data_IF_120012561116
#
_entry.id   IF_120012561116
#
_cell.length_a   1.000
_cell.length_b   1.000
_cell.length_c   1.000
_cell.angle_alpha   90.00
_cell.angle_beta   90.00
_cell.angle_gamma   90.00
#
_symmetry.space_group_name_H-M   'P 1'
#
loop_
_entity.id
_entity.type
_entity.pdbx_description
1 polymer ?
#
# COMPACT_ATOMS: atom_id res chain seq x y z
N UNK A 1 -0.65 5.43 1.17
CA UNK A 1 -0.19 4.00 0.08
C UNK A 1 -0.64 2.67 0.77
N UNK A 2 -0.43 1.83 -0.25
CA UNK A 2 -1.27 0.62 -0.30
C UNK A 2 0.78 -0.44 0.45
N UNK A 3 0.44 -1.24 1.38
CA UNK A 3 1.49 -1.50 2.00
C UNK A 3 1.27 -2.88 2.29
N UNK A 4 2.32 -3.84 2.78
CA UNK A 4 2.58 -5.19 3.17
C UNK A 4 4.21 -5.70 3.73
N UNK A 5 4.52 -6.67 4.79
CA UNK A 5 5.87 -6.59 5.47
C UNK A 5 6.53 -7.42 3.84
N UNK A 6 8.15 -6.76 3.78
CA UNK A 6 8.70 -6.81 2.90
C UNK A 6 8.90 -8.68 2.17
N UNK A 7 8.50 -9.53 3.50
CA UNK A 7 8.74 -10.92 2.66
C UNK A 7 7.27 -11.08 2.28
N UNK A 8 6.04 -10.67 2.66
CA UNK A 8 5.08 -10.67 2.00
C UNK A 8 5.06 -10.17 0.65
N UNK A 9 5.54 -9.00 0.55
CA UNK A 9 5.55 -8.50 -0.65
C UNK A 9 6.77 -8.99 -1.75
N UNK A 10 7.64 -9.73 -1.47
CA UNK A 10 8.23 -10.60 -2.01
C UNK A 10 8.03 -11.81 -2.50
N UNK A 11 7.24 -12.96 -1.69
CA UNK A 11 6.73 -13.80 -1.69
C UNK A 11 6.16 -13.63 -3.03
N UNK A 12 4.99 -12.78 -3.37
CA UNK A 12 3.54 -12.15 -3.56
C UNK A 12 4.15 -11.68 -5.46
N UNK A 13 5.44 -10.80 -5.45
CA UNK A 13 6.19 -10.34 -6.93
C UNK A 13 6.55 -11.74 -7.36
N UNK A 14 7.63 -12.63 -6.88
CA UNK A 14 8.26 -14.00 -7.02
C UNK A 14 7.32 -14.49 -7.69
N UNK A 15 6.24 -14.98 -7.37
CA UNK A 15 4.88 -15.85 -7.77
C UNK A 15 4.21 -15.44 -9.51
N UNK A 16 4.48 -13.91 -9.49
CA UNK A 16 4.04 -13.89 -10.46
C UNK A 16 4.80 -14.24 -12.15
N UNK A 17 4.25 -14.94 -13.35
CA UNK A 17 5.05 -14.65 -14.20
C UNK A 17 5.44 -13.95 -14.27
N UNK A 18 6.84 -14.33 -15.35
CA UNK A 18 8.10 -13.72 -15.48
C UNK A 18 8.70 -13.09 -14.53
N UNK A 19 8.54 -12.79 -13.12
CA UNK A 19 9.30 -12.67 -11.81
C UNK A 19 10.31 -13.31 -12.21
N UNK A 20 11.53 -12.58 -11.05
CA UNK A 20 12.61 -13.28 -10.90
C UNK A 20 13.47 -12.20 -9.68
N UNK A 21 14.19 -12.98 -9.02
CA UNK A 21 15.08 -11.82 -7.96
C UNK A 21 15.39 -10.71 -8.37
N UNK A 22 16.77 -11.31 -9.31
CA UNK A 22 17.06 -9.57 -10.11
C UNK A 22 16.46 -9.06 -10.60
N UNK A 23 15.08 -9.64 -11.01
CA UNK A 23 14.02 -8.36 -11.74
C UNK A 23 13.80 -7.55 -10.44
N UNK A 24 13.13 -8.27 -9.23
CA UNK A 24 12.38 -7.95 -7.93
C UNK A 24 13.58 -6.62 -8.16
N UNK A 25 15.09 -6.86 -7.54
CA UNK A 25 16.07 -6.58 -6.94
C UNK A 25 16.27 -4.78 -7.89
N UNK A 26 16.38 -4.82 -8.90
CA UNK A 26 16.56 -3.79 -10.27
C UNK A 26 15.14 -3.08 -10.04
N UNK A 27 14.04 -3.56 -9.55
CA UNK A 27 12.63 -2.52 -9.74
C UNK A 27 12.79 -2.03 -8.39
N UNK A 28 13.20 -2.59 -6.90
CA UNK A 28 12.92 -1.69 -5.75
C UNK A 28 13.85 -1.08 -5.87
N UNK A 29 15.21 -1.00 -6.20
CA UNK A 29 16.48 0.01 -6.61
C UNK A 29 15.86 1.53 -6.96
N UNK A 30 14.95 1.57 -7.98
CA UNK A 30 14.53 2.42 -8.69
C UNK A 30 12.95 3.05 -8.23
N UNK A 31 12.58 2.41 -6.48
CA UNK A 31 11.38 2.48 -5.88
C UNK A 31 11.95 3.88 -4.85
N UNK A 32 11.44 4.49 -4.58
CA UNK A 32 11.03 4.84 -2.74
C UNK A 32 10.72 3.73 -1.84
N UNK A 33 11.83 3.86 -0.86
CA UNK A 33 11.45 2.32 -0.19
C UNK A 33 10.06 3.15 0.86
N UNK A 34 9.47 1.50 1.21
CA UNK A 34 8.27 1.64 1.72
C UNK A 34 7.91 2.36 2.75
N UNK A 35 8.82 2.13 3.82
CA UNK A 35 8.92 2.98 5.03
C UNK A 35 9.10 4.53 4.82
N UNK A 36 9.89 4.99 3.57
CA UNK A 36 9.43 5.85 3.10
C UNK A 36 8.15 6.65 2.87
N UNK A 37 7.66 6.17 2.54
CA UNK A 37 6.73 5.95 1.39
C UNK A 37 4.94 5.79 2.70
N UNK A 38 5.35 4.89 3.74
CA UNK A 38 4.84 5.21 4.51
C UNK A 38 4.79 6.54 5.64
N UNK A 39 6.06 6.88 5.80
CA UNK A 39 5.78 8.43 6.30
C UNK A 39 5.54 9.49 5.75
N UNK A 40 5.02 9.60 4.66
CA UNK A 40 4.83 10.25 4.00
C UNK A 40 3.67 10.27 3.59
N UNK A 41 2.71 9.50 3.71
CA UNK A 41 1.40 9.16 3.62
C UNK A 41 -0.17 9.52 4.71
N UNK A 42 -0.88 10.29 4.02
CA UNK A 42 -2.37 10.37 4.79
C UNK A 42 -2.90 9.20 5.06
N UNK A 43 -2.56 8.07 4.04
CA UNK A 43 -3.63 6.93 4.82
C UNK A 43 -2.53 6.06 4.40
N UNK A 44 -2.79 4.54 5.43
CA UNK A 44 -2.01 3.33 4.91
C UNK A 44 -2.71 2.06 5.13
N UNK A 45 -2.98 1.28 4.02
CA UNK A 45 -3.35 -0.05 3.90
C UNK A 45 -2.17 -1.01 4.11
N UNK A 46 -2.54 -1.72 5.25
CA UNK A 46 -1.71 -3.23 4.94
C UNK A 46 -2.54 -4.11 4.39
N UNK A 47 -2.18 -4.66 3.24
CA UNK A 47 -2.86 -5.62 2.76
C UNK A 47 -1.99 -7.42 2.94
N UNK A 48 -0.83 -7.20 3.69
CA UNK A 48 -0.90 -8.38 4.64
C UNK A 48 -1.98 -9.00 5.78
N UNK A 49 -2.84 -8.17 6.38
CA UNK A 49 -3.48 -8.66 7.19
C UNK A 49 -4.66 -9.22 6.45
N UNK A 50 -4.92 -9.56 5.02
CA UNK A 50 -5.68 -10.13 3.72
C UNK A 50 -7.02 -9.03 3.68
N UNK A 51 -7.90 -9.88 2.89
CA UNK A 51 -9.11 -8.88 2.41
C UNK A 51 -10.08 -8.01 3.44
N UNK A 52 -10.17 -8.78 4.30
CA UNK A 52 -11.42 -8.02 5.18
C UNK A 52 -10.65 -6.98 6.17
N UNK A 53 -9.53 -6.96 6.37
CA UNK A 53 -8.47 -5.86 7.30
C UNK A 53 -8.53 -4.58 5.67
N UNK A 54 -7.56 -5.18 4.64
CA UNK A 54 -7.82 -4.27 3.57
C UNK A 54 -9.37 -3.09 3.26
N UNK A 55 -10.51 -4.30 2.99
CA UNK A 55 -11.61 -3.59 2.73
C UNK A 55 -12.57 -2.73 3.69
N UNK A 56 -11.48 -2.61 5.25
CA UNK A 56 -12.49 -2.32 6.26
C UNK A 56 -11.42 -0.67 6.21
N UNK A 57 -10.00 -1.00 5.88
CA UNK A 57 -9.25 0.70 5.92
C UNK A 57 -9.81 1.36 4.27
N UNK A 58 -9.97 0.92 3.54
CA UNK A 58 -10.61 1.14 2.49
C UNK A 58 -12.06 2.06 2.68
N UNK A 59 -12.91 1.01 3.36
CA UNK A 59 -14.19 1.92 3.32
C UNK A 59 -14.06 3.13 4.41
N UNK A 60 -13.27 3.14 5.40
CA UNK A 60 -12.86 3.99 6.32
C UNK A 60 -12.30 5.39 5.56
N UNK A 61 -11.56 4.89 5.17
CA UNK A 61 -10.81 6.50 3.72
C UNK A 61 -12.24 6.86 2.97
N UNK A 62 -13.04 6.14 2.48
CA UNK A 62 -13.92 6.25 1.39
C UNK A 62 -15.10 7.51 2.35
N UNK A 63 -15.16 6.65 3.61
CA UNK A 63 -16.32 7.47 4.83
C UNK A 63 -15.57 8.77 5.21
N UNK A 64 -14.39 8.77 5.43
CA UNK A 64 -13.63 9.97 5.56
C UNK A 64 -13.73 11.19 4.56
N UNK A 65 -13.31 10.63 3.61
CA UNK A 65 -13.46 11.91 2.19
C UNK A 65 -14.67 12.35 1.72
N UNK A 66 -15.59 11.17 1.95
CA UNK A 66 -17.11 11.55 1.46
C UNK A 66 -17.49 12.63 2.61
N UNK A 67 -17.31 12.03 3.64
CA UNK A 67 -17.58 13.20 5.01
C UNK A 67 -17.33 14.09 5.18
N UNK A 68 -16.07 14.72 4.50
CA UNK A 68 -15.33 15.94 4.60
C UNK A 68 -16.05 16.84 3.47
N UNK A 69 -16.62 16.74 2.60
CA UNK A 69 -17.19 17.57 1.24
C UNK A 69 -18.36 18.73 2.31
N UNK A 70 -18.19 18.53 3.39
CA UNK A 70 -19.21 19.62 4.70
C UNK A 70 -18.35 20.22 5.03
N UNK A 71 -17.09 20.43 4.85
CA UNK A 71 -16.60 20.84 6.08
C UNK A 71 -14.71 21.76 5.71
N UNK A 72 -14.92 23.02 4.47
CA UNK A 72 -14.08 24.04 4.40
C UNK A 72 -14.69 24.83 4.23
N UNK A 73 -14.36 25.53 4.83
CA UNK A 73 -14.72 27.12 4.76
C UNK A 73 -13.83 27.97 4.31
N UNK A 74 -13.73 28.42 3.33
CA UNK A 74 -12.75 29.38 2.42
C UNK A 74 -12.04 30.09 3.47
#
# INVERSE_FOLDING_TARGET
VVTASAEIQRARVLARPGMSEKKLVSILARQVPDAEKRKRADFIIDTGQGFDAARAAVNAIVAELVGDKAGKPA
#
